data_IF_733531922237
#
_entry.id   IF_733531922237
#
_cell.length_a   1.000
_cell.length_b   1.000
_cell.length_c   1.000
_cell.angle_alpha   90.00
_cell.angle_beta   90.00
_cell.angle_gamma   90.00
#
_symmetry.space_group_name_H-M   'P 1'
#
loop_
_entity.id
_entity.type
_entity.pdbx_description
1 polymer ?
#
# COMPACT_ATOMS: atom_id res chain seq x y z
N UNK A 1 10.09 -36.95 2.64
CA UNK A 1 9.10 -36.58 1.93
C UNK A 1 9.16 -34.67 2.49
N UNK A 2 9.43 -33.46 1.20
CA UNK A 2 9.93 -32.70 1.61
C UNK A 2 8.10 -31.67 2.16
N UNK A 3 7.85 -31.57 2.97
CA UNK A 3 7.01 -30.98 3.61
C UNK A 3 6.85 -29.81 3.43
N UNK A 4 5.22 -29.13 2.61
CA UNK A 4 4.76 -28.04 1.90
C UNK A 4 4.77 -27.01 2.69
N UNK A 5 5.03 -27.58 4.08
CA UNK A 5 5.00 -26.31 5.19
C UNK A 5 6.48 -25.51 5.55
N UNK A 6 7.47 -26.82 5.32
CA UNK A 6 8.89 -26.34 5.60
C UNK A 6 9.31 -25.18 5.25
N UNK A 7 10.12 -24.47 5.49
CA UNK A 7 10.91 -23.05 5.20
C UNK A 7 11.64 -23.62 3.94
N UNK A 8 12.45 -22.93 3.03
CA UNK A 8 13.67 -23.25 2.02
C UNK A 8 14.39 -23.26 2.81
N UNK A 9 15.02 -24.65 2.51
CA UNK A 9 16.79 -24.31 2.48
C UNK A 9 17.27 -23.11 1.99
N UNK A 10 18.59 -22.56 3.26
CA UNK A 10 18.99 -21.55 2.89
C UNK A 10 19.84 -21.34 1.55
N UNK A 11 20.08 -22.63 1.02
CA UNK A 11 21.01 -22.64 -0.38
C UNK A 11 19.95 -22.38 -1.59
N UNK A 12 18.35 -22.61 -1.24
CA UNK A 12 17.29 -22.23 -2.11
C UNK A 12 16.78 -21.32 -2.11
N UNK A 13 17.18 -20.04 -1.59
CA UNK A 13 17.00 -18.62 -1.11
C UNK A 13 17.61 -17.52 -1.97
N UNK A 14 16.63 -16.65 -2.33
CA UNK A 14 16.93 -15.50 -2.88
C UNK A 14 17.12 -14.46 -1.95
N UNK A 15 18.62 -14.56 -1.73
CA UNK A 15 19.01 -13.25 -0.57
C UNK A 15 18.88 -11.73 -1.42
N UNK A 16 18.93 -11.51 -2.05
CA UNK A 16 18.37 -10.41 -2.89
C UNK A 16 16.89 -9.72 -2.09
N UNK A 17 15.88 -10.87 -2.66
CA UNK A 17 14.31 -10.58 -2.15
C UNK A 17 14.45 -10.16 -0.42
N UNK A 18 15.02 -10.99 0.09
CA UNK A 18 14.76 -11.13 1.87
C UNK A 18 15.65 -9.68 2.21
N UNK A 19 16.59 -9.18 1.92
CA UNK A 19 17.49 -8.01 2.17
C UNK A 19 16.08 -6.93 1.50
N UNK A 20 15.84 -7.17 0.31
CA UNK A 20 14.83 -6.01 0.14
C UNK A 20 13.60 -5.67 0.84
N UNK A 21 13.40 -6.73 1.42
CA UNK A 21 12.03 -6.73 1.71
C UNK A 21 12.41 -6.51 3.51
N UNK A 22 13.05 -6.52 4.04
CA UNK A 22 13.97 -5.62 5.55
C UNK A 22 14.16 -4.55 5.02
N UNK A 23 14.55 -4.12 4.10
CA UNK A 23 14.72 -2.68 3.71
C UNK A 23 13.50 -2.47 3.26
N UNK A 24 12.05 -2.92 2.39
CA UNK A 24 10.93 -1.75 2.19
C UNK A 24 10.26 -1.49 3.55
N UNK A 25 10.40 -2.96 4.57
CA UNK A 25 10.16 -2.73 5.98
C UNK A 25 10.32 -1.32 6.97
N UNK A 26 12.01 -1.54 6.39
CA UNK A 26 12.46 -0.42 7.45
C UNK A 26 11.60 1.01 6.64
N UNK A 27 11.70 1.63 5.53
CA UNK A 27 11.19 2.60 5.09
C UNK A 27 9.72 2.77 5.00
N UNK A 28 8.92 1.56 5.11
CA UNK A 28 7.37 1.92 5.22
C UNK A 28 7.64 2.15 7.56
N UNK A 29 8.49 2.11 8.02
CA UNK A 29 8.12 2.10 9.73
C UNK A 29 8.52 3.05 9.35
N UNK A 30 9.90 4.14 8.72
CA UNK A 30 10.04 5.44 8.73
C UNK A 30 8.67 6.34 8.41
N UNK A 31 8.07 5.97 6.91
CA UNK A 31 6.81 6.84 7.14
C UNK A 31 5.77 6.89 8.16
N UNK A 32 5.02 5.45 8.66
CA UNK A 32 4.16 5.38 9.47
C UNK A 32 4.60 5.99 10.86
N UNK A 33 5.98 6.17 11.24
CA UNK A 33 6.28 6.46 12.81
C UNK A 33 5.64 7.86 12.94
N UNK A 34 5.65 9.07 11.91
CA UNK A 34 4.73 9.90 11.85
C UNK A 34 3.33 9.79 12.14
N UNK A 35 2.71 9.33 11.57
CA UNK A 35 1.46 8.70 12.15
C UNK A 35 0.86 7.73 13.26
N UNK A 36 2.51 7.10 13.48
CA UNK A 36 1.86 6.27 14.89
C UNK A 36 1.79 7.22 16.02
N UNK A 37 2.10 8.51 16.19
CA UNK A 37 1.84 9.40 17.01
C UNK A 37 0.37 10.50 17.10
N UNK A 38 -0.04 10.37 15.97
CA UNK A 38 -1.55 10.84 15.85
C UNK A 38 -2.58 9.95 15.72
N UNK A 39 -3.65 10.52 15.80
CA UNK A 39 -4.99 9.68 14.92
C UNK A 39 -4.82 9.79 13.03
N UNK A 40 -4.92 8.58 12.75
CA UNK A 40 -4.74 8.23 11.01
C UNK A 40 -5.88 9.39 10.76
N UNK A 41 -6.64 9.67 10.93
CA UNK A 41 -7.64 10.95 10.53
C UNK A 41 -6.74 11.82 10.06
N UNK A 42 -5.40 12.19 10.81
CA UNK A 42 -5.07 13.26 10.12
C UNK A 42 -4.42 13.34 8.65
N UNK A 43 -4.31 11.94 8.77
CA UNK A 43 -3.79 12.13 6.90
C UNK A 43 -4.92 12.42 5.85
N UNK A 44 -6.44 12.61 6.45
CA UNK A 44 -7.10 12.85 5.44
C UNK A 44 -7.30 14.77 5.47
N UNK A 45 -6.44 15.37 6.17
CA UNK A 45 -6.11 16.55 6.47
C UNK A 45 -4.97 17.12 5.45
N UNK A 46 -5.46 18.62 4.70
CA UNK A 46 -4.30 19.22 3.67
C UNK A 46 -3.11 19.06 4.90
N UNK A 47 -1.58 18.67 4.43
CA UNK A 47 -0.52 19.08 5.12
C UNK A 47 -0.18 20.79 5.64
N UNK A 48 0.08 20.62 6.17
CA UNK A 48 0.57 22.40 7.26
C UNK A 48 1.83 22.62 6.60
N UNK A 49 2.12 23.52 5.84
CA UNK A 49 3.90 24.34 5.91
C UNK A 49 4.38 24.93 6.91
N UNK A 50 3.35 25.12 7.94
CA UNK A 50 3.50 26.15 8.53
C UNK A 50 3.70 25.43 9.89
N UNK A 51 5.22 25.10 10.30
CA UNK A 51 5.48 24.37 11.29
C UNK A 51 6.97 24.87 11.25
N UNK A 52 7.53 24.73 12.43
CA UNK A 52 8.70 25.36 12.70
C UNK A 52 9.87 24.22 11.84
N UNK A 53 11.02 25.43 11.66
CA UNK A 53 12.08 24.46 10.60
C UNK A 53 12.63 22.84 11.15
N UNK A 54 12.75 22.81 12.27
CA UNK A 54 13.41 21.62 13.16
C UNK A 54 12.18 20.81 13.14
N UNK A 55 10.90 20.76 12.73
CA UNK A 55 9.82 20.23 12.04
C UNK A 55 10.00 19.63 10.83
N UNK A 56 9.68 20.95 9.83
CA UNK A 56 9.76 20.29 8.70
C UNK A 56 10.82 20.15 7.67
N UNK A 57 11.98 20.12 8.11
CA UNK A 57 13.01 19.73 7.53
C UNK A 57 13.00 17.83 7.80
N UNK A 58 13.22 17.34 9.02
CA UNK A 58 12.97 15.93 8.85
C UNK A 58 11.62 15.15 7.90
N UNK A 59 10.61 15.90 8.26
CA UNK A 59 9.31 15.89 7.93
C UNK A 59 9.76 15.72 5.99
N UNK A 60 10.12 16.40 5.48
CA UNK A 60 10.60 16.64 4.05
C UNK A 60 11.41 15.71 3.34
N UNK A 61 12.87 15.67 4.51
CA UNK A 61 13.45 14.37 4.51
C UNK A 61 12.45 12.69 4.37
N UNK A 62 11.47 12.73 5.29
CA UNK A 62 10.91 11.67 5.18
C UNK A 62 10.11 11.27 4.25
N UNK A 63 9.53 12.32 3.69
CA UNK A 63 8.40 12.34 2.57
C UNK A 63 9.26 12.15 1.32
N UNK A 64 10.77 12.64 0.86
CA UNK A 64 11.48 12.84 -0.40
C UNK A 64 12.10 11.46 -0.36
N UNK A 65 12.62 10.68 0.61
CA UNK A 65 13.51 9.64 0.37
C UNK A 65 12.51 7.96 0.71
N UNK A 66 11.18 8.78 1.63
CA UNK A 66 10.67 7.26 2.37
C UNK A 66 9.07 7.40 1.18
N UNK A 67 8.09 8.26 1.52
CA UNK A 67 7.61 8.10 1.16
C UNK A 67 6.97 7.60 -0.33
N UNK A 68 5.93 7.34 -0.84
CA UNK A 68 5.43 6.74 -2.36
C UNK A 68 6.35 5.30 -2.20
N UNK A 69 7.68 5.30 -2.04
CA UNK A 69 8.51 4.20 -2.38
C UNK A 69 8.74 2.86 -1.46
N UNK A 70 8.79 2.77 -0.83
CA UNK A 70 8.97 1.69 0.22
C UNK A 70 7.35 0.49 0.21
N UNK A 71 6.31 1.50 0.12
CA UNK A 71 5.29 0.65 -0.34
C UNK A 71 5.09 -0.05 -1.64
N UNK A 72 5.62 1.02 -2.48
CA UNK A 72 5.96 0.30 -3.90
C UNK A 72 6.70 -0.81 -4.11
N UNK A 73 7.74 -0.67 -3.32
CA UNK A 73 8.99 -1.65 -3.43
C UNK A 73 8.27 -2.86 -2.79
N UNK A 74 7.77 -2.64 -1.51
CA UNK A 74 6.78 -3.83 -1.09
C UNK A 74 5.58 -4.90 -1.56
N UNK A 75 5.17 -4.02 -2.33
CA UNK A 75 4.30 -4.23 -3.13
C UNK A 75 4.44 -5.47 -4.21
N UNK A 76 5.30 -5.05 -5.12
CA UNK A 76 6.01 -5.48 -5.97
C UNK A 76 6.83 -6.79 -5.16
N UNK A 77 7.37 -6.77 -4.24
CA UNK A 77 7.90 -8.00 -3.69
C UNK A 77 6.82 -8.84 -2.85
N UNK A 78 5.97 -8.38 -2.74
CA UNK A 78 4.97 -9.45 -2.22
C UNK A 78 4.14 -10.07 -3.58
N UNK A 79 3.80 -9.58 -4.37
CA UNK A 79 3.60 -10.26 -5.75
C UNK A 79 4.85 -11.46 -6.34
N UNK A 80 5.81 -11.06 -6.44
CA UNK A 80 7.28 -11.40 -6.79
C UNK A 80 6.98 -13.20 -5.73
N UNK A 81 6.50 -12.70 -4.66
CA UNK A 81 6.89 -13.72 -3.55
C UNK A 81 5.38 -14.31 -3.63
N UNK A 82 4.27 -14.20 -4.22
CA UNK A 82 3.30 -14.68 -4.38
C UNK A 82 3.87 -15.71 -5.72
N UNK A 83 4.15 -15.37 -6.73
CA UNK A 83 4.78 -16.66 -7.57
C UNK A 83 5.86 -17.27 -7.36
N UNK A 84 6.20 -16.82 -7.01
CA UNK A 84 7.56 -18.04 -6.54
C UNK A 84 6.73 -19.20 -5.16
N UNK A 85 5.78 -18.75 -4.71
CA UNK A 85 4.99 -19.42 -3.61
C UNK A 85 4.60 -20.57 -4.43
N UNK A 86 3.58 -20.13 -5.32
CA UNK A 86 2.86 -20.79 -6.11
C UNK A 86 3.49 -21.80 -7.21
N UNK A 87 4.86 -21.56 -7.47
CA UNK A 87 5.30 -22.20 -8.56
C UNK A 87 6.38 -23.26 -7.72
N UNK A 88 6.88 -23.27 -6.62
CA UNK A 88 7.42 -24.12 -6.18
C UNK A 88 7.05 -25.54 -6.05
N UNK A 89 7.68 -26.59 -6.35
CA UNK A 89 7.43 -27.95 -6.87
C UNK A 89 6.82 -28.40 -5.92
N UNK A 90 5.67 -28.95 -5.85
CA UNK A 90 5.02 -29.31 -4.68
C UNK A 90 5.21 -30.84 -5.05
N UNK A 91 5.59 -31.70 -4.19
CA UNK A 91 6.14 -33.08 -4.17
C UNK A 91 4.48 -34.01 -4.71
N UNK A 92 3.84 -33.33 -3.92
CA UNK A 92 2.48 -34.26 -4.26
C UNK A 92 1.69 -32.94 -3.46
N UNK A 93 0.22 -32.97 -4.99
CA UNK A 93 -0.89 -32.25 -4.55
C UNK A 93 -0.45 -30.13 -4.59
N UNK A 94 -1.70 -29.68 -4.79
CA UNK A 94 -1.64 -28.55 -5.40
C UNK A 94 -1.04 -27.15 -3.81
N UNK A 95 -0.68 -26.71 -4.16
CA UNK A 95 0.24 -25.67 -3.19
C UNK A 95 -1.36 -24.84 -3.03
N UNK A 96 -2.48 -24.52 -3.23
CA UNK A 96 -2.90 -23.19 -3.57
C UNK A 96 -3.90 -23.39 -1.77
N UNK A 97 -4.60 -24.41 -1.46
CA UNK A 97 -4.67 -24.22 -0.41
C UNK A 97 -4.18 -23.87 0.67
N UNK A 98 -2.31 -23.74 0.67
CA UNK A 98 -1.81 -23.40 1.71
C UNK A 98 -1.39 -22.17 1.85
N UNK A 99 -1.79 -21.55 0.07
CA UNK A 99 -1.66 -20.28 -0.03
C UNK A 99 -2.66 -19.39 0.64
N UNK A 100 -3.74 -20.40 0.34
CA UNK A 100 -5.29 -19.57 1.23
C UNK A 100 -5.67 -19.08 2.71
N UNK A 101 -4.71 -20.57 3.02
CA UNK A 101 -4.37 -20.30 4.60
C UNK A 101 -3.78 -19.76 5.29
N UNK A 102 -2.45 -19.53 4.73
CA UNK A 102 -2.00 -17.93 4.72
C UNK A 102 -2.21 -16.69 4.47
N UNK A 103 -2.85 -16.58 3.20
CA UNK A 103 -3.58 -15.14 3.13
C UNK A 103 -5.07 -15.36 4.05
N UNK A 104 -5.78 -16.40 4.48
CA UNK A 104 -6.52 -16.37 5.90
C UNK A 104 -6.08 -15.73 6.98
N UNK A 105 -4.87 -16.30 7.22
CA UNK A 105 -3.98 -16.43 8.46
C UNK A 105 -3.94 -14.20 8.37
N UNK A 106 -2.93 -14.10 7.55
CA UNK A 106 -3.10 -12.30 7.12
C UNK A 106 -3.89 -11.66 7.32
N UNK A 107 -5.22 -11.88 6.90
CA UNK A 107 -6.35 -10.92 6.67
C UNK A 107 -7.11 -11.59 8.21
N UNK A 108 -6.68 -12.33 9.08
CA UNK A 108 -7.40 -12.41 10.32
C UNK A 108 -6.52 -11.35 11.30
N UNK A 109 -5.09 -11.67 10.87
CA UNK A 109 -4.04 -10.49 11.46
C UNK A 109 -3.91 -9.11 11.00
N UNK A 110 -4.33 -8.57 9.89
CA UNK A 110 -5.23 -7.59 9.84
C UNK A 110 -6.07 -7.21 10.38
N UNK A 111 -7.48 -7.87 10.34
CA UNK A 111 -8.39 -7.54 11.62
C UNK A 111 -8.00 -7.28 12.72
N UNK A 112 -7.47 -8.17 13.37
CA UNK A 112 -6.83 -8.00 14.70
C UNK A 112 -5.74 -6.88 14.98
N UNK A 113 -4.99 -6.69 13.92
CA UNK A 113 -4.36 -5.35 14.11
C UNK A 113 -5.46 -3.92 13.79
N UNK A 114 -5.86 -4.09 12.70
CA UNK A 114 -6.84 -2.55 13.27
C UNK A 114 -7.66 -2.33 13.90
N UNK A 115 -8.47 -3.91 14.93
CA UNK A 115 -9.10 -3.81 16.12
C UNK A 115 -8.25 -3.41 17.47
N UNK A 116 -7.05 -3.84 17.58
CA UNK A 116 -6.49 -4.32 19.14
C UNK A 116 -5.47 -3.46 18.93
N UNK A 117 -4.32 -2.38 18.23
CA UNK A 117 -3.41 -1.88 17.56
C UNK A 117 -3.50 -0.65 17.19
N UNK A 118 -3.79 -0.36 15.45
CA UNK A 118 -3.83 0.88 14.91
C UNK A 118 -4.15 0.68 13.78
N UNK A 119 -5.26 1.87 13.32
CA UNK A 119 -6.16 1.89 12.30
C UNK A 119 -5.78 2.10 10.35
N UNK A 120 -4.28 2.11 10.69
CA UNK A 120 -4.09 2.21 9.42
C UNK A 120 -3.19 1.13 8.67
N UNK A 121 -4.13 -0.15 9.14
CA UNK A 121 -3.44 -1.70 8.22
C UNK A 121 -2.98 -1.64 6.42
N UNK A 122 -2.39 -2.12 6.85
CA UNK A 122 -2.29 -2.52 5.32
C UNK A 122 -2.08 -3.98 5.07
N UNK A 123 -1.99 -4.80 6.06
CA UNK A 123 -2.29 -6.29 6.24
C UNK A 123 -3.39 -6.83 5.39
N UNK A 124 -4.41 -6.18 6.24
CA UNK A 124 -6.09 -6.85 5.54
C UNK A 124 -6.12 -6.60 4.05
N UNK A 125 -5.61 -5.64 3.25
CA UNK A 125 -5.80 -4.93 1.76
C UNK A 125 -4.86 -6.08 0.94
N UNK A 126 -3.61 -6.66 1.92
CA UNK A 126 -2.53 -7.17 1.42
C UNK A 126 -3.15 -8.83 1.20
N UNK A 127 -3.99 -9.13 2.01
CA UNK A 127 -4.43 -10.55 1.91
C UNK A 127 -5.46 -10.84 1.40
N UNK A 128 -6.51 -9.68 0.70
CA UNK A 128 -7.46 -9.50 0.03
C UNK A 128 -6.83 -9.67 -1.79
N UNK A 129 -5.92 -8.85 -1.96
CA UNK A 129 -5.17 -8.69 -3.14
C UNK A 129 -4.10 -9.89 -3.59
N UNK A 130 -3.75 -10.29 -2.47
CA UNK A 130 -3.06 -11.54 -2.09
C UNK A 130 -4.19 -12.54 -3.05
N UNK A 131 -5.52 -13.01 -2.12
CA UNK A 131 -5.97 -13.48 -3.10
C UNK A 131 -6.82 -13.27 -4.28
N UNK A 132 -7.01 -11.58 -4.93
CA UNK A 132 -7.09 -11.42 -6.54
C UNK A 132 -5.82 -12.00 -7.25
N UNK A 133 -5.12 -11.89 -6.75
CA UNK A 133 -3.60 -12.38 -8.10
C UNK A 133 -3.89 -13.82 -8.16
N UNK A 134 -4.80 -14.68 -7.63
CA UNK A 134 -5.33 -16.41 -7.84
C UNK A 134 -6.09 -16.00 -9.49
N UNK A 135 -6.74 -15.02 -9.71
CA UNK A 135 -7.69 -14.52 -10.84
C UNK A 135 -6.21 -14.60 -12.00
N UNK A 136 -5.38 -13.53 -11.68
CA UNK A 136 -4.79 -13.41 -12.23
C UNK A 136 -3.41 -14.26 -12.71
N UNK A 137 -3.39 -15.16 -12.04
CA UNK A 137 -2.48 -16.45 -12.18
C UNK A 137 -2.09 -17.01 -13.83
N UNK A 138 -3.07 -17.62 -14.41
CA UNK A 138 -3.36 -18.01 -15.68
C UNK A 138 -3.46 -17.52 -16.79
N UNK A 139 -3.29 -16.17 -16.59
CA UNK A 139 -3.29 -15.07 -17.64
C UNK A 139 -1.96 -15.11 -18.36
N UNK A 140 -1.54 -14.55 -19.48
CA UNK A 140 -0.78 -14.25 -20.17
C UNK A 140 -0.14 -13.10 -19.93
N UNK A 141 1.24 -13.10 -19.94
CA UNK A 141 1.97 -12.17 -19.65
C UNK A 141 1.79 -10.31 -20.40
N UNK A 142 1.17 -10.75 -21.23
CA UNK A 142 0.89 -9.41 -21.63
C UNK A 142 -0.65 -8.84 -21.01
N UNK A 143 -1.63 -9.80 -20.94
CA UNK A 143 -2.68 -9.14 -20.08
C UNK A 143 -2.29 -9.05 -18.68
N UNK A 144 -1.54 -10.01 -18.01
CA UNK A 144 -1.32 -9.25 -16.55
C UNK A 144 -0.40 -7.65 -16.92
N UNK A 145 0.21 -7.69 -17.67
CA UNK A 145 1.05 -6.46 -17.84
C UNK A 145 0.20 -5.12 -18.18
N UNK A 146 -0.91 -4.93 -19.20
CA UNK A 146 -2.04 -4.44 -19.28
C UNK A 146 -2.81 -4.32 -17.99
N UNK A 147 -3.49 -4.94 -17.44
CA UNK A 147 -4.14 -5.05 -16.23
C UNK A 147 -3.61 -3.95 -15.22
N UNK A 148 -1.76 -4.53 -14.58
CA UNK A 148 -0.88 -4.13 -13.94
C UNK A 148 -1.03 -2.27 -14.37
N UNK A 149 -0.70 -2.07 -15.64
CA UNK A 149 -0.92 -0.70 -15.89
C UNK A 149 -2.27 0.16 -15.59
N UNK A 150 -3.29 -0.63 -16.04
CA UNK A 150 -4.44 0.31 -15.83
C UNK A 150 -4.76 0.57 -14.66
N UNK A 151 -4.21 -0.78 -13.73
CA UNK A 151 -4.33 -0.48 -12.11
C UNK A 151 -3.77 0.36 -11.31
N UNK A 152 -3.01 0.69 -12.17
CA UNK A 152 -1.50 1.82 -11.48
C UNK A 152 -2.55 3.27 -11.77
N UNK A 153 -2.95 3.25 -13.31
CA UNK A 153 -3.23 4.48 -14.10
C UNK A 153 -4.54 4.86 -13.49
N UNK A 154 -5.68 4.03 -12.77
CA UNK A 154 -6.89 4.17 -12.63
C UNK A 154 -6.87 4.90 -11.77
N UNK A 155 -5.84 5.34 -9.94
CA UNK A 155 -6.21 6.34 -9.36
C UNK A 155 -5.96 7.88 -9.78
N UNK A 156 -4.85 7.56 -10.96
CA UNK A 156 -4.59 9.05 -11.60
C UNK A 156 -5.85 9.72 -12.27
N UNK A 157 -6.45 9.20 -13.13
CA UNK A 157 -7.32 8.87 -13.81
C UNK A 157 -8.47 9.70 -12.97
N UNK A 158 -8.87 8.54 -12.14
CA UNK A 158 -10.39 9.55 -11.64
C UNK A 158 -9.54 10.80 -10.31
N UNK A 159 -8.45 10.72 -10.08
CA UNK A 159 -7.90 12.07 -9.59
C UNK A 159 -8.20 12.91 -10.50
N UNK A 160 -7.53 13.02 -11.80
CA UNK A 160 -7.62 14.27 -12.89
C UNK A 160 -9.25 14.17 -13.33
N UNK A 161 -9.72 13.10 -13.37
CA UNK A 161 -11.45 13.31 -13.36
C UNK A 161 -11.93 14.17 -12.29
N UNK A 162 -11.88 14.28 -10.91
CA UNK A 162 -12.17 14.58 -10.23
C UNK A 162 -12.43 16.29 -9.85
N UNK A 163 -10.68 16.42 -10.11
CA UNK A 163 -10.44 17.28 -10.26
C UNK A 163 -10.89 18.83 -11.27
N UNK A 164 -10.73 18.06 -12.60
CA UNK A 164 -11.20 18.29 -13.65
C UNK A 164 -12.87 18.84 -13.43
N UNK A 165 -13.79 17.69 -13.23
CA UNK A 165 -15.27 18.06 -12.47
C UNK A 165 -14.86 19.47 -11.33
N UNK A 166 -14.37 19.50 -10.20
CA UNK A 166 -14.10 20.20 -9.22
C UNK A 166 -13.93 22.18 -9.89
N UNK A 167 -13.00 21.55 -10.73
CA UNK A 167 -12.54 23.42 -11.43
C UNK A 167 -13.80 23.55 -12.57
N UNK A 168 -14.33 22.56 -13.41
CA UNK A 168 -15.61 22.89 -14.05
C UNK A 168 -16.84 23.57 -13.41
N UNK A 169 -17.16 23.03 -11.85
CA UNK A 169 -18.08 23.43 -11.34
C UNK A 169 -18.09 24.87 -10.38
N UNK A 170 -16.98 24.73 -10.31
CA UNK A 170 -16.11 25.94 -9.64
C UNK A 170 -16.43 27.74 -10.44
N UNK A 171 -16.42 27.10 -11.54
CA UNK A 171 -16.57 27.92 -12.96
C UNK A 171 -17.53 28.70 -12.64
N UNK A 172 -19.18 28.24 -12.10
CA UNK A 172 -19.97 28.84 -11.93
C UNK A 172 -20.76 28.98 -10.72
N UNK A 173 -21.11 29.97 -10.20
CA UNK A 173 -21.18 30.59 -8.93
C UNK A 173 -22.23 29.64 -7.97
N UNK A 174 -23.12 28.84 -7.98
CA UNK A 174 -23.51 28.14 -7.35
C UNK A 174 -22.94 26.84 -7.71
N UNK A 175 -22.24 26.37 -8.25
CA UNK A 175 -21.74 24.79 -8.44
C UNK A 175 -20.26 25.44 -7.34
N UNK A 176 -19.69 26.88 -6.73
CA UNK A 176 -18.61 27.42 -6.04
C UNK A 176 -18.78 27.04 -5.08
N UNK A 177 -20.14 27.46 -4.83
CA UNK A 177 -21.03 28.04 -3.08
C UNK A 177 -21.36 26.20 -3.07
N UNK A 178 -21.90 25.50 -3.74
CA UNK A 178 -21.79 24.21 -2.90
C UNK A 178 -20.60 23.39 -2.67
N UNK A 179 -19.00 23.50 -3.61
CA UNK A 179 -17.74 22.96 -3.54
C UNK A 179 -17.43 23.72 -2.16
N UNK A 180 -17.71 24.88 -2.12
CA UNK A 180 -16.96 25.57 -0.71
C UNK A 180 -18.12 24.72 0.57
N UNK A 181 -19.07 25.01 0.12
CA UNK A 181 -19.72 24.20 1.37
C UNK A 181 -19.51 22.66 1.88
N UNK A 182 -19.36 22.05 1.33
CA UNK A 182 -19.08 20.72 1.21
C UNK A 182 -17.36 20.46 2.04
N UNK A 183 -16.61 21.18 1.27
CA UNK A 183 -15.23 21.61 1.86
C UNK A 183 -15.07 21.80 3.08
N UNK A 184 -16.22 22.41 3.49
CA UNK A 184 -16.17 23.24 5.05
C UNK A 184 -16.82 22.44 5.97
N UNK A 185 -17.65 21.73 5.55
CA UNK A 185 -18.55 20.62 6.14
C UNK A 185 -17.27 19.34 6.44
N UNK A 186 -16.83 18.77 5.42
CA UNK A 186 -15.92 17.96 5.09
C UNK A 186 -14.41 18.45 6.07
N UNK A 187 -14.17 19.45 6.05
CA UNK A 187 -13.27 19.54 7.74
C UNK A 187 -13.42 19.72 8.83
N UNK A 188 -15.12 20.21 9.17
CA UNK A 188 -15.39 20.04 10.52
C UNK A 188 -15.42 18.64 10.87
N UNK A 189 -15.88 17.90 9.41
CA UNK A 189 -16.47 16.03 10.15
C UNK A 189 -14.88 15.46 10.75
N UNK A 190 -13.85 15.97 10.11
CA UNK A 190 -12.66 15.30 9.83
C UNK A 190 -11.86 16.01 11.00
N UNK A 191 -12.27 17.63 11.45
CA UNK A 191 -11.66 18.13 12.60
C UNK A 191 -12.17 17.60 14.29
N UNK A 192 -13.35 17.40 13.91
CA UNK A 192 -14.25 16.47 14.72
C UNK A 192 -14.03 14.98 15.18
N UNK A 193 -13.93 14.49 14.01
CA UNK A 193 -13.28 12.85 14.15
C UNK A 193 -11.83 13.01 14.72
N UNK A 194 -11.19 14.00 14.41
CA UNK A 194 -9.90 13.70 15.26
C UNK A 194 -9.97 14.07 16.91
N UNK A 195 -10.46 14.93 17.19
CA UNK A 195 -10.50 15.53 18.26
C UNK A 195 -11.25 14.27 19.14
N UNK A 196 -12.10 13.48 19.05
CA UNK A 196 -13.14 12.43 19.48
C UNK A 196 -11.84 11.30 19.49
N UNK A 197 -11.01 11.12 18.39
CA UNK A 197 -10.30 9.85 18.32
C UNK A 197 -9.26 10.06 19.37
N UNK A 198 -8.37 11.69 19.38
CA UNK A 198 -7.35 11.78 20.17
C UNK A 198 -7.85 11.61 21.79
N UNK A 199 -9.18 12.31 22.16
CA UNK A 199 -9.67 12.36 23.53
C UNK A 199 -10.12 10.79 23.74
N UNK A 200 -10.18 9.37 22.95
CA UNK A 200 -10.27 8.14 23.29
C UNK A 200 -9.30 7.53 23.67
N UNK A 201 -7.91 7.92 22.45
CA UNK A 201 -6.80 7.57 23.27
C UNK A 201 -5.97 7.85 24.11
N UNK A 202 -6.26 9.33 24.41
CA UNK A 202 -5.73 10.13 25.75
C UNK A 202 -5.93 9.40 27.22
N UNK A 203 -7.61 9.58 26.54
CA UNK A 203 -8.10 9.01 28.47
C UNK A 203 -9.41 8.16 28.35
N UNK A 204 -9.73 7.79 27.35
CA UNK A 204 -10.63 7.01 26.79
C UNK A 204 -10.54 5.37 27.44
N UNK A 205 -11.49 4.49 27.89
CA UNK A 205 -11.13 3.08 27.64
C UNK A 205 -10.79 1.95 26.34
N UNK A 206 -10.31 1.22 26.31
CA UNK A 206 -9.97 -0.05 25.91
C UNK A 206 -11.37 0.05 24.47
N UNK A 207 -12.67 -0.19 25.00
CA UNK A 207 -13.67 -0.05 23.98
C UNK A 207 -13.47 0.94 23.18
N UNK A 208 -13.63 1.86 24.04
CA UNK A 208 -13.43 3.25 23.43
C UNK A 208 -12.66 3.39 21.89
N UNK A 209 -11.12 3.16 22.46
CA UNK A 209 -10.14 3.52 21.81
C UNK A 209 -10.13 2.21 20.30
N UNK A 210 -10.76 1.15 20.73
CA UNK A 210 -11.10 0.00 19.46
C UNK A 210 -12.12 1.27 18.85
N UNK A 211 -13.19 1.75 19.64
CA UNK A 211 -14.36 2.02 18.47
C UNK A 211 -14.13 3.36 17.68
N UNK A 212 -13.32 4.11 18.44
CA UNK A 212 -12.11 5.12 17.33
C UNK A 212 -11.37 4.78 16.42
N UNK A 213 -10.44 3.50 16.47
CA UNK A 213 -10.18 2.97 15.50
C UNK A 213 -10.79 2.43 14.06
N UNK A 214 -12.00 1.93 14.48
CA UNK A 214 -12.99 0.88 13.75
C UNK A 214 -13.47 2.09 12.88
N UNK A 215 -13.92 3.53 13.65
CA UNK A 215 -14.67 4.09 12.87
C UNK A 215 -13.64 5.34 11.52
N UNK A 216 -12.47 5.49 12.29
CA UNK A 216 -11.20 5.93 11.40
C UNK A 216 -10.78 5.12 10.72
N UNK A 217 -11.07 3.72 10.29
CA UNK A 217 -10.40 2.61 9.39
C UNK A 217 -11.62 2.59 8.28
N UNK A 218 -12.95 3.11 8.98
CA UNK A 218 -14.11 3.14 8.34
C UNK A 218 -14.29 4.15 7.60
N UNK A 219 -13.65 5.47 8.10
CA UNK A 219 -13.69 6.57 7.23
C UNK A 219 -12.23 6.77 5.78
N UNK A 220 -11.27 5.87 6.29
CA UNK A 220 -10.26 5.72 5.28
C UNK A 220 -10.97 5.44 3.77
N UNK A 221 -12.06 4.13 4.03
CA UNK A 221 -12.85 3.29 2.74
C UNK A 221 -12.70 4.01 1.65
N UNK A 222 -12.88 5.08 1.50
CA UNK A 222 -13.33 5.82 0.47
C UNK A 222 -12.14 6.12 -0.27
N UNK A 223 -10.79 6.53 0.49
CA UNK A 223 -9.75 6.85 0.10
C UNK A 223 -8.71 5.65 -0.73
N UNK A 224 -9.85 4.41 -0.35
CA UNK A 224 -8.66 3.07 -1.12
C UNK A 224 -8.86 3.07 -2.56
N UNK A 225 -9.93 3.61 -3.19
CA UNK A 225 -9.82 3.93 -4.84
C UNK A 225 -8.96 4.95 -5.27
N UNK A 226 -8.49 5.84 -4.48
CA UNK A 226 -7.10 6.67 -5.24
C UNK A 226 -5.93 5.83 -5.13
N UNK A 227 -5.51 4.46 -3.90
CA UNK A 227 -4.55 4.18 -3.46
C UNK A 227 -4.09 2.81 -3.89
N UNK A 228 -4.90 1.88 -3.49
CA UNK A 228 -5.18 0.48 -3.69
C UNK A 228 -4.84 0.06 -5.14
N UNK A 229 -5.46 0.71 -6.03
CA UNK A 229 -5.91 -0.30 -7.40
C UNK A 229 -4.36 -0.25 -7.39
N UNK A 230 -3.30 1.12 -7.51
CA UNK A 230 -1.66 0.72 -7.50
C UNK A 230 -1.27 -0.18 -7.14
N UNK A 231 -1.84 -0.26 -6.09
CA UNK A 231 -0.70 -1.64 -5.09
C UNK A 231 -0.96 -2.89 -5.66
N UNK A 232 -2.53 -3.34 -5.81
CA UNK A 232 -2.78 -4.10 -6.90
C UNK A 232 -1.85 -4.55 -7.90
N UNK A 233 -1.97 -3.43 -8.99
CA UNK A 233 -0.74 -3.18 -10.14
C UNK A 233 0.46 -3.30 -9.87
N UNK A 234 1.20 -3.24 -8.54
CA UNK A 234 2.60 -3.36 -8.71
C UNK A 234 2.34 -4.54 -8.25
N UNK A 235 1.81 -5.51 -7.92
CA UNK A 235 1.61 -6.55 -7.55
C UNK A 235 1.84 -7.35 -8.62
N UNK A 236 1.17 -7.18 -9.66
CA UNK A 236 0.85 -7.65 -11.02
C UNK A 236 2.37 -7.36 -11.29
N UNK A 237 2.72 -6.28 -11.46
CA UNK A 237 4.15 -6.57 -11.86
C UNK A 237 5.07 -6.98 -11.08
N UNK A 238 5.16 -7.04 -9.82
CA UNK A 238 6.13 -8.07 -9.47
C UNK A 238 6.13 -10.06 -9.32
N UNK A 239 5.06 -10.15 -9.80
CA UNK A 239 4.29 -11.43 -10.40
C UNK A 239 5.49 -11.67 -11.64
N UNK A 240 4.81 -10.48 -12.23
CA UNK A 240 5.26 -10.45 -14.26
C UNK A 240 7.18 -10.83 -13.70
N UNK A 241 7.68 -9.92 -12.86
CA UNK A 241 9.17 -9.66 -12.91
C UNK A 241 9.53 -10.86 -12.59
N UNK A 242 8.72 -11.71 -11.26
CA UNK A 242 9.08 -13.39 -11.15
C UNK A 242 8.83 -14.65 -12.19
N UNK A 243 7.80 -14.00 -12.75
CA UNK A 243 7.98 -15.24 -14.65
C UNK A 243 8.98 -15.19 -15.09
N UNK A 244 9.66 -13.38 -15.30
CA UNK A 244 10.87 -13.36 -15.96
C UNK A 244 12.12 -13.71 -15.42
N UNK A 245 12.08 -14.22 -14.02
CA UNK A 245 13.31 -14.59 -12.98
C UNK A 245 14.58 -13.57 -12.66
N UNK A 246 13.50 -12.06 -12.96
CA UNK A 246 14.45 -11.22 -12.44
C UNK A 246 15.23 -11.24 -11.66
N UNK A 247 15.37 -11.40 -10.13
CA UNK A 247 16.35 -11.11 -9.43
C UNK A 247 16.67 -12.16 -9.27
N UNK A 248 16.89 -13.13 -9.90
CA UNK A 248 17.59 -14.64 -9.92
C UNK A 248 18.95 -14.97 -10.10
N UNK A 249 19.12 -13.60 -11.42
CA UNK A 249 20.37 -13.33 -12.99
C UNK A 249 20.31 -12.30 -12.62
N UNK A 250 20.57 -11.76 -11.62
CA UNK A 250 20.97 -10.62 -11.21
C UNK A 250 22.18 -10.05 -12.23
N UNK A 251 23.32 -10.24 -12.06
CA UNK A 251 24.28 -10.26 -13.32
C UNK A 251 23.85 -10.20 -14.80
N UNK A 252 23.26 -10.91 -15.27
CA UNK A 252 22.49 -11.27 -16.79
C UNK A 252 21.40 -9.94 -16.87
N UNK A 253 20.66 -9.19 -15.71
CA UNK A 253 19.47 -8.38 -16.09
C UNK A 253 20.42 -7.31 -15.47
N UNK A 254 21.41 -6.87 -15.09
CA UNK A 254 22.17 -5.56 -14.62
C UNK A 254 21.87 -4.60 -15.71
N UNK A 255 21.89 -4.90 -16.94
CA UNK A 255 21.92 -3.99 -18.09
C UNK A 255 20.36 -3.19 -17.93
N UNK A 256 19.11 -4.16 -17.87
CA UNK A 256 17.82 -3.76 -17.63
C UNK A 256 17.72 -2.59 -16.35
N UNK A 257 18.49 -3.18 -14.82
CA UNK A 257 18.22 -2.48 -14.01
C UNK A 257 19.14 -0.89 -14.59
N UNK A 258 20.03 -0.98 -14.89
CA UNK A 258 21.12 0.62 -15.04
C UNK A 258 20.54 1.25 -16.47
N UNK A 259 19.02 0.48 -17.62
CA UNK A 259 18.55 1.49 -17.80
C UNK A 259 17.09 1.81 -17.83
N UNK A 260 16.69 0.84 -16.60
CA UNK A 260 15.48 1.51 -15.69
C UNK A 260 15.53 2.84 -15.12
N UNK A 261 16.96 2.63 -14.35
CA UNK A 261 16.97 3.54 -13.34
C UNK A 261 17.61 5.03 -13.65
N UNK A 262 17.82 5.72 -14.62
CA UNK A 262 17.69 6.85 -15.11
C UNK A 262 16.49 7.68 -15.57
N UNK A 263 15.05 6.34 -15.67
CA UNK A 263 14.17 6.19 -16.10
C UNK A 263 13.12 7.00 -14.81
N UNK A 264 13.71 5.91 -13.71
CA UNK A 264 12.50 5.60 -12.62
C UNK A 264 13.39 6.79 -11.43
N UNK A 265 14.53 7.13 -10.96
CA UNK A 265 14.67 8.20 -10.48
C UNK A 265 14.20 9.39 -10.63
N UNK A 266 13.63 9.93 -11.55
CA UNK A 266 13.02 11.15 -11.86
C UNK A 266 11.85 11.31 -11.23
N UNK A 267 11.19 9.92 -11.64
CA UNK A 267 9.39 9.63 -11.42
C UNK A 267 9.45 9.23 -9.65
N UNK A 268 10.58 8.49 -9.69
CA UNK A 268 11.00 8.32 -7.71
C UNK A 268 11.00 9.49 -6.82
N UNK A 269 11.50 10.74 -8.18
CA UNK A 269 12.19 11.90 -6.96
C UNK A 269 10.78 12.93 -6.90
N UNK A 270 9.69 12.88 -7.61
CA UNK A 270 8.66 13.69 -8.04
C UNK A 270 7.57 13.14 -7.24
#
# INVERSE_FOLDING_TARGET
>A
MKNLTSPLPASERIILLDILRGFAIFGILMVNMKIFIHPVSVMMLKPSLDQPLFLLIPDLLIRFLFEGKFYTLFSLLFGYGFWIFLNKKAVTGSIIPVYRRRLTVLLLIGVLHIVLLWAGDILFFYAIFGFFLLLFRKLSDTKVAVWGLVLILLPAIIMALTWGMMVLGSSFPEGKAAIDASAAESSRTISEMIERSRLAYGHGSFSEIVNARINEWIALLPGLLFFYPAVLGTFLFGMLAARKNLAVSNAANASFFRKCLPLSLPIGIA
#
